data_IF_047722377907
#
_entry.id   IF_047722377907
#
_cell.length_a   1.000
_cell.length_b   1.000
_cell.length_c   1.000
_cell.angle_alpha   90.00
_cell.angle_beta   90.00
_cell.angle_gamma   90.00
#
_symmetry.space_group_name_H-M   'P 1'
#
loop_
_entity.id
_entity.type
_entity.pdbx_description
1 polymer ?
#
# COMPACT_ATOMS: atom_id res chain seq x y z
N UNK A 1 -7.31 45.29 11.28
CA UNK A 1 -6.05 44.19 10.93
C UNK A 1 -5.37 43.58 12.00
N UNK A 2 -6.28 41.85 11.97
CA UNK A 2 -5.96 41.36 13.17
C UNK A 2 -5.49 39.76 12.31
N UNK A 3 -3.87 40.35 13.18
CA UNK A 3 -3.24 39.29 13.06
C UNK A 3 -3.87 37.72 13.59
N UNK A 4 -4.35 37.23 12.84
CA UNK A 4 -4.58 35.40 12.94
C UNK A 4 -3.33 34.44 12.90
N UNK A 5 -2.97 34.85 14.86
CA UNK A 5 -1.81 33.73 15.02
C UNK A 5 -2.08 32.58 14.39
N UNK A 6 -1.99 31.86 13.14
CA UNK A 6 -1.62 30.48 12.95
C UNK A 6 -0.99 29.99 14.01
N UNK A 7 -1.64 29.39 14.73
CA UNK A 7 -0.96 28.00 15.92
C UNK A 7 -0.09 27.12 14.88
N UNK A 8 1.11 26.66 15.08
CA UNK A 8 1.79 26.16 14.20
C UNK A 8 1.25 24.54 14.01
N UNK A 9 0.69 24.23 12.74
CA UNK A 9 0.33 23.25 12.11
C UNK A 9 1.46 22.16 12.98
N UNK A 10 0.91 20.78 13.80
CA UNK A 10 1.87 19.98 14.49
C UNK A 10 1.80 18.99 13.31
N UNK A 11 3.23 18.88 12.73
CA UNK A 11 3.81 17.94 11.62
C UNK A 11 4.08 16.97 12.64
N UNK A 12 3.28 15.57 12.07
CA UNK A 12 3.62 14.36 12.37
C UNK A 12 4.69 14.45 12.32
N UNK A 13 5.39 13.32 13.07
CA UNK A 13 6.75 12.88 12.57
C UNK A 13 6.90 11.78 11.59
N UNK A 14 7.52 11.60 10.71
CA UNK A 14 7.99 10.50 9.76
C UNK A 14 7.77 9.25 10.14
N UNK A 15 8.09 8.22 11.71
CA UNK A 15 8.23 7.47 12.23
C UNK A 15 5.87 7.07 12.47
N UNK A 16 5.27 8.05 12.19
CA UNK A 16 4.11 8.32 12.01
C UNK A 16 3.14 7.03 11.07
N UNK A 17 4.22 7.67 9.55
CA UNK A 17 3.99 6.39 8.44
C UNK A 17 4.56 5.34 8.90
N UNK A 18 5.62 4.56 9.23
CA UNK A 18 5.85 3.41 9.31
C UNK A 18 5.06 2.60 10.59
N UNK A 19 4.63 3.63 11.71
CA UNK A 19 3.40 3.12 12.57
C UNK A 19 2.35 2.67 11.98
N UNK A 20 1.77 3.15 10.87
CA UNK A 20 0.45 3.23 10.46
C UNK A 20 0.26 2.25 9.36
N UNK A 21 1.84 1.89 8.64
CA UNK A 21 1.80 0.79 7.60
C UNK A 21 2.18 -0.53 8.63
N UNK A 22 2.84 -0.78 9.78
CA UNK A 22 2.81 -1.83 10.49
C UNK A 22 0.97 -2.02 11.35
N UNK A 23 0.47 -1.13 11.64
CA UNK A 23 -0.97 -1.49 11.95
C UNK A 23 -2.24 -2.03 11.01
N UNK A 24 -1.60 -1.32 9.49
CA UNK A 24 -2.30 -1.67 8.73
C UNK A 24 -2.02 -3.08 8.34
N UNK A 25 -0.69 -3.80 8.60
CA UNK A 25 -0.65 -5.17 8.22
C UNK A 25 -0.50 -6.54 9.51
N UNK A 26 -1.01 -5.53 10.65
CA UNK A 26 -1.79 -6.55 11.58
C UNK A 26 -2.71 -6.17 11.43
N UNK A 27 -3.30 -5.39 11.10
CA UNK A 27 -5.00 -5.80 10.80
C UNK A 27 -5.35 -6.61 9.46
N UNK A 28 -4.52 -6.90 8.53
CA UNK A 28 -4.76 -7.55 7.45
C UNK A 28 -4.33 -8.59 7.87
N UNK A 29 -2.99 -8.98 8.67
CA UNK A 29 -2.67 -10.72 9.17
C UNK A 29 -3.94 -10.78 10.48
N UNK A 30 -4.32 -9.94 11.00
CA UNK A 30 -5.80 -10.59 11.93
C UNK A 30 -6.75 -10.59 11.30
N UNK A 31 -7.15 -10.26 10.17
CA UNK A 31 -8.61 -10.32 9.16
C UNK A 31 -8.35 -11.94 8.63
N UNK A 32 -7.12 -11.72 7.98
CA UNK A 32 -6.57 -12.89 7.22
C UNK A 32 -6.81 -14.33 8.23
N UNK A 33 -6.67 -14.39 9.89
CA UNK A 33 -7.21 -15.81 10.82
C UNK A 33 -8.19 -15.23 11.59
N UNK A 34 -9.14 -14.24 11.22
CA UNK A 34 -10.45 -14.16 12.04
C UNK A 34 -11.66 -14.56 10.68
N UNK A 35 -11.75 -14.33 9.60
CA UNK A 35 -12.87 -14.39 8.55
C UNK A 35 -12.63 -13.87 7.62
N UNK A 36 -13.12 -14.37 6.29
CA UNK A 36 -13.26 -14.09 4.85
C UNK A 36 -13.69 -12.70 4.44
N UNK A 37 -14.77 -12.43 5.73
CA UNK A 37 -15.54 -11.00 5.54
C UNK A 37 -14.89 -9.68 6.09
N UNK A 38 -14.28 -10.06 7.38
CA UNK A 38 -13.37 -9.79 8.03
C UNK A 38 -12.25 -8.84 7.49
N UNK A 39 -11.32 -9.98 6.43
CA UNK A 39 -10.31 -9.51 5.85
C UNK A 39 -10.82 -8.57 4.40
N UNK A 40 -12.18 -8.81 4.07
CA UNK A 40 -12.52 -8.08 3.00
C UNK A 40 -13.17 -6.53 3.52
N UNK A 41 -13.23 -6.52 4.53
CA UNK A 41 -13.91 -5.34 5.25
C UNK A 41 -12.16 -4.39 5.88
N UNK A 42 -11.06 -5.28 6.02
CA UNK A 42 -10.01 -4.47 6.22
C UNK A 42 -9.61 -3.99 4.68
N UNK A 43 -9.72 -4.79 4.13
CA UNK A 43 -9.18 -4.42 2.14
C UNK A 43 -10.13 -3.00 1.95
N UNK A 44 -11.10 -2.93 2.41
CA UNK A 44 -11.92 -1.73 1.91
C UNK A 44 -11.53 -0.41 2.81
N UNK A 45 -11.55 -0.85 4.14
CA UNK A 45 -10.75 0.27 4.99
C UNK A 45 -9.64 0.67 4.67
N UNK A 46 -8.91 -0.14 3.86
CA UNK A 46 -7.58 0.19 3.79
C UNK A 46 -7.48 1.19 2.12
N UNK A 47 -8.61 0.84 1.28
CA UNK A 47 -8.62 1.43 0.10
C UNK A 47 -8.94 2.56 0.62
N UNK A 48 -10.41 3.13 1.37
CA UNK A 48 -10.72 4.31 1.79
C UNK A 48 -9.36 5.19 2.19
N UNK A 49 -8.44 4.82 3.51
CA UNK A 49 -7.24 5.14 3.80
C UNK A 49 -6.81 5.74 2.74
N UNK A 50 -5.79 4.80 1.98
CA UNK A 50 -5.41 5.01 1.01
C UNK A 50 -5.85 6.53 0.03
N UNK A 51 -7.03 6.47 -0.66
CA UNK A 51 -7.76 7.19 -1.24
C UNK A 51 -7.93 8.57 -0.42
N UNK A 52 -8.46 8.61 1.14
CA UNK A 52 -8.42 10.00 2.08
C UNK A 52 -7.03 10.52 1.85
N UNK A 53 -6.28 9.77 1.89
CA UNK A 53 -4.95 10.16 2.88
C UNK A 53 -3.97 10.54 1.87
N UNK A 54 -4.08 10.04 -0.02
CA UNK A 54 -3.22 10.21 -1.46
C UNK A 54 -3.55 11.67 -1.54
N UNK A 55 -4.61 12.30 -2.02
CA UNK A 55 -4.97 13.48 -2.00
C UNK A 55 -4.36 14.54 -1.33
N UNK A 56 -4.11 14.47 0.02
CA UNK A 56 -3.61 15.21 1.54
C UNK A 56 -2.00 15.01 1.44
N UNK A 57 -1.73 13.79 0.93
CA UNK A 57 -0.10 13.56 0.83
C UNK A 57 0.46 14.41 -0.59
N UNK A 58 0.05 14.58 -1.87
CA UNK A 58 -0.27 14.99 -3.13
C UNK A 58 -0.43 16.57 -2.77
N UNK A 59 -1.27 16.71 -1.87
CA UNK A 59 -1.59 18.29 -1.88
C UNK A 59 -2.44 18.82 -2.91
N UNK A 60 -2.76 18.12 -3.26
CA UNK A 60 -4.03 18.27 -4.84
C UNK A 60 -5.05 19.55 -4.20
N UNK A 61 -5.55 20.12 -5.16
CA UNK A 61 -6.61 21.05 -4.75
C UNK A 61 -8.10 20.57 -4.55
N UNK A 62 -8.31 19.09 -5.46
CA UNK A 62 -9.69 18.01 -5.64
C UNK A 62 -9.59 17.41 -4.33
N UNK A 63 -9.37 17.43 -3.48
CA UNK A 63 -9.19 16.39 -2.70
C UNK A 63 -10.07 15.17 -2.26
N UNK A 64 -11.52 15.72 -2.31
CA UNK A 64 -12.24 14.61 -1.88
C UNK A 64 -12.99 14.17 -2.98
N UNK A 65 -12.96 14.41 -4.11
CA UNK A 65 -13.38 14.27 -5.74
C UNK A 65 -12.09 13.05 -6.31
N UNK A 66 -11.35 13.45 -5.45
CA UNK A 66 -10.05 12.75 -5.94
C UNK A 66 -9.84 11.34 -4.55
N UNK A 67 -10.26 11.70 -3.28
CA UNK A 67 -9.89 10.66 -2.36
C UNK A 67 -11.21 9.41 -3.04
N UNK A 68 -12.72 9.57 -3.47
CA UNK A 68 -13.54 8.75 -3.94
C UNK A 68 -13.06 7.82 -5.11
N UNK A 69 -12.31 8.95 -5.86
CA UNK A 69 -12.26 8.31 -7.23
C UNK A 69 -10.84 7.25 -6.87
N UNK A 70 -10.09 7.13 -5.88
CA UNK A 70 -9.15 6.46 -5.31
C UNK A 70 -9.64 5.27 -4.48
N UNK A 71 -10.57 5.46 -4.03
CA UNK A 71 -11.13 4.93 -2.09
C UNK A 71 -11.78 3.59 -3.09
N UNK A 72 -13.10 4.05 -4.41
CA UNK A 72 -14.13 3.48 -4.89
C UNK A 72 -13.45 2.06 -5.65
N UNK A 73 -12.36 2.16 -6.78
CA UNK A 73 -12.11 1.06 -7.03
C UNK A 73 -11.11 0.01 -6.42
N UNK A 74 -10.81 0.78 -5.40
CA UNK A 74 -9.95 -0.04 -4.32
C UNK A 74 -10.34 -1.00 -3.82
N UNK A 75 -11.75 -0.57 -3.16
CA UNK A 75 -12.65 -1.02 -2.54
C UNK A 75 -13.44 -2.65 -3.32
N UNK A 76 -14.06 -1.55 -4.45
CA UNK A 76 -14.58 -2.52 -5.44
C UNK A 76 -13.46 -3.76 -5.91
N UNK A 77 -12.13 -3.62 -5.72
CA UNK A 77 -11.19 -4.15 -6.04
C UNK A 77 -11.24 -5.73 -4.80
N UNK A 78 -11.07 -5.21 -3.66
CA UNK A 78 -11.14 -5.72 -2.25
C UNK A 78 -12.68 -6.36 -2.61
N UNK A 79 -13.53 -6.16 -2.75
CA UNK A 79 -14.97 -6.27 -2.94
C UNK A 79 -14.53 -7.79 -4.07
N UNK A 80 -14.49 -7.84 -4.72
CA UNK A 80 -14.57 -8.31 -6.35
C UNK A 80 -13.41 -9.43 -5.42
N UNK A 81 -12.39 -8.98 -5.33
CA UNK A 81 -11.61 -9.99 -4.82
C UNK A 81 -11.93 -11.46 -4.15
N UNK A 82 -12.84 -10.93 -2.72
CA UNK A 82 -13.29 -12.12 -1.92
C UNK A 82 -14.39 -12.61 -2.42
N UNK A 83 -14.90 -12.79 -3.65
CA UNK A 83 -16.09 -13.33 -4.24
C UNK A 83 -16.09 -13.78 -5.43
N UNK A 84 -14.90 -13.54 -6.21
CA UNK A 84 -14.35 -14.17 -7.46
C UNK A 84 -14.34 -15.30 -7.87
N UNK A 85 -14.60 -16.65 -8.38
CA UNK A 85 -14.11 -17.72 -8.79
C UNK A 85 -12.62 -18.05 -8.97
N UNK A 86 -12.37 -19.31 -8.05
CA UNK A 86 -10.93 -19.54 -8.38
C UNK A 86 -10.55 -19.75 -9.95
N UNK A 87 -9.43 -19.81 -10.38
CA UNK A 87 -8.35 -19.41 -10.40
C UNK A 87 -7.90 -17.70 -10.31
N UNK A 88 -9.15 -16.67 -10.80
CA UNK A 88 -8.99 -15.60 -11.50
C UNK A 88 -9.46 -14.63 -10.20
N UNK A 89 -8.49 -14.88 -8.86
CA UNK A 89 -9.37 -14.14 -8.20
C UNK A 89 -8.97 -12.49 -8.06
N UNK A 90 -7.82 -12.05 -8.92
CA UNK A 90 -7.53 -10.63 -9.37
C UNK A 90 -7.70 -10.09 -10.88
N UNK A 91 -8.96 -10.85 -11.15
CA UNK A 91 -8.88 -10.82 -12.94
C UNK A 91 -10.03 -9.25 -12.90
N UNK A 92 -10.89 -9.07 -12.13
CA UNK A 92 -11.56 -7.79 -12.32
C UNK A 92 -10.35 -6.46 -11.56
N UNK A 93 -9.49 -6.78 -10.96
CA UNK A 93 -8.59 -5.99 -10.36
C UNK A 93 -7.88 -4.51 -11.48
N UNK A 94 -7.59 -5.62 -12.86
CA UNK A 94 -7.39 -4.39 -13.90
C UNK A 94 -8.65 -3.37 -14.13
N UNK A 95 -9.47 -4.02 -14.46
CA UNK A 95 -10.68 -3.37 -14.42
C UNK A 95 -11.29 -2.11 -13.88
N UNK A 96 -10.91 -2.09 -12.51
CA UNK A 96 -11.32 -1.37 -11.71
C UNK A 96 -10.20 -0.12 -11.44
N UNK A 97 -8.80 -0.64 -11.73
CA UNK A 97 -8.06 0.23 -12.21
C UNK A 97 -7.75 1.17 -13.62
N UNK A 98 -8.34 0.56 -14.56
CA UNK A 98 -8.63 1.29 -15.66
C UNK A 98 -9.73 2.29 -15.32
N UNK A 99 -11.06 1.88 -14.79
CA UNK A 99 -12.10 2.62 -14.83
C UNK A 99 -11.51 3.68 -13.77
N UNK A 100 -10.63 3.40 -12.76
CA UNK A 100 -10.58 4.68 -11.39
C UNK A 100 -9.52 5.72 -12.43
N UNK A 101 -8.53 5.22 -13.74
CA UNK A 101 -7.64 5.90 -13.71
C UNK A 101 -8.36 6.87 -15.02
N UNK A 102 -9.00 6.30 -15.47
CA UNK A 102 -10.23 6.98 -17.02
C UNK A 102 -11.00 8.09 -15.39
N UNK A 103 -11.42 7.78 -14.63
CA UNK A 103 -12.18 8.79 -13.84
C UNK A 103 -11.34 9.65 -13.23
N UNK A 104 -10.02 9.85 -12.87
CA UNK A 104 -8.93 10.70 -12.75
C UNK A 104 -9.63 11.70 -14.08
N UNK A 105 -8.97 11.03 -15.10
CA UNK A 105 -8.82 12.09 -16.28
C UNK A 105 -9.79 13.05 -16.14
N UNK A 106 -10.87 12.04 -16.30
CA UNK A 106 -12.16 12.71 -16.31
C UNK A 106 -12.79 13.63 -15.42
N UNK A 107 -12.04 13.86 -13.62
CA UNK A 107 -12.33 15.05 -13.18
C UNK A 107 -11.20 16.23 -13.73
N UNK A 108 -10.03 15.54 -13.73
CA UNK A 108 -9.19 16.55 -14.62
C UNK A 108 -9.46 17.22 -15.64
N UNK A 109 -10.19 16.58 -16.40
CA UNK A 109 -11.00 17.34 -17.52
C UNK A 109 -12.34 18.65 -17.15
N UNK A 110 -12.83 18.43 -16.41
CA UNK A 110 -14.16 18.94 -15.75
C UNK A 110 -13.59 20.57 -14.53
N UNK A 111 -12.52 19.98 -13.98
CA UNK A 111 -11.70 21.04 -13.70
C UNK A 111 -10.94 22.08 -14.40
N UNK A 112 -11.36 21.61 -15.47
CA UNK A 112 -11.07 22.65 -16.59
C UNK A 112 -9.16 22.94 -17.53
N UNK A 113 -8.95 23.37 -18.37
CA UNK A 113 -7.46 23.90 -18.75
C UNK A 113 -7.13 25.01 -17.96
N UNK A 114 -5.20 25.59 -17.69
CA UNK A 114 -4.70 26.00 -16.85
C UNK A 114 -4.93 25.95 -15.66
N UNK A 115 -5.65 24.91 -14.89
CA UNK A 115 -5.33 24.54 -13.47
C UNK A 115 -3.84 24.36 -13.33
N UNK A 116 -3.29 24.80 -11.86
CA UNK A 116 -2.32 24.36 -11.68
C UNK A 116 -1.70 22.80 -11.33
N UNK A 117 -0.71 22.15 -11.53
CA UNK A 117 -0.32 21.04 -10.59
C UNK A 117 -1.45 19.85 -11.51
N UNK A 118 -2.34 20.27 -12.74
CA UNK A 118 -2.63 19.03 -13.32
C UNK A 118 -2.06 17.79 -13.82
N UNK A 119 -1.17 17.81 -14.36
CA UNK A 119 0.00 16.83 -14.96
C UNK A 119 0.36 15.80 -13.92
N UNK A 120 1.01 16.84 -12.63
CA UNK A 120 0.97 16.13 -11.22
C UNK A 120 0.24 15.69 -9.91
N UNK A 121 -0.92 15.96 -11.08
CA UNK A 121 -2.13 15.18 -9.55
C UNK A 121 -2.65 14.60 -10.69
N UNK A 122 -2.81 14.51 -11.79
CA UNK A 122 -2.89 12.91 -12.79
C UNK A 122 -2.24 12.01 -12.57
N UNK A 123 -1.02 12.03 -13.04
CA UNK A 123 -0.10 11.10 -12.85
C UNK A 123 -0.32 10.49 -11.23
N UNK A 124 0.31 11.78 -10.38
CA UNK A 124 -0.01 10.88 -9.05
C UNK A 124 -1.53 10.59 -8.46
N UNK A 125 -2.18 10.72 -8.84
CA UNK A 125 -3.82 10.00 -8.56
C UNK A 125 -4.08 8.73 -9.35
N UNK A 126 -3.07 8.93 -10.53
CA UNK A 126 -3.26 7.13 -11.45
C UNK A 126 -2.72 6.49 -10.29
N UNK A 127 -1.60 6.66 -9.71
CA UNK A 127 -0.85 6.19 -8.69
C UNK A 127 -1.38 5.48 -7.66
N UNK A 128 -2.19 6.48 -7.19
CA UNK A 128 -3.07 6.21 -6.16
C UNK A 128 -3.90 5.57 -6.63
N UNK A 129 -4.86 5.35 -7.31
CA UNK A 129 -5.92 4.33 -7.78
C UNK A 129 -4.96 3.06 -7.67
N UNK A 130 -3.77 2.52 -8.60
CA UNK A 130 -3.48 1.90 -8.46
C UNK A 130 -2.84 0.82 -7.23
N UNK A 131 -2.44 1.58 -6.52
CA UNK A 131 -1.82 1.68 -5.18
C UNK A 131 -3.52 0.77 -4.17
N UNK A 132 -4.13 2.10 -4.27
CA UNK A 132 -5.59 1.31 -3.57
C UNK A 132 -6.12 0.23 -3.99
N UNK A 133 -6.17 0.10 -5.14
CA UNK A 133 -6.26 -1.54 -6.30
C UNK A 133 -5.49 -2.64 -5.49
N UNK A 134 -4.69 -2.11 -5.41
CA UNK A 134 -3.47 -3.54 -5.43
C UNK A 134 -3.71 -4.33 -3.79
N UNK A 135 -4.03 -3.51 -3.18
CA UNK A 135 -4.67 -4.23 -1.64
C UNK A 135 -5.46 -5.24 -1.59
N UNK A 136 -6.24 -5.65 -2.74
CA UNK A 136 -7.24 -6.28 -2.95
C UNK A 136 -6.18 -8.08 -3.05
N UNK A 137 -4.81 -7.97 -3.58
CA UNK A 137 -3.89 -9.07 -3.78
C UNK A 137 -3.92 -10.06 -2.03
N UNK A 138 -3.77 -9.27 -0.86
CA UNK A 138 -3.47 -9.73 0.28
C UNK A 138 -5.22 -10.93 0.49
N UNK A 139 -6.19 -10.38 0.01
CA UNK A 139 -7.51 -10.91 0.02
C UNK A 139 -7.61 -12.14 -1.20
N UNK A 140 -6.44 -12.29 -2.42
CA UNK A 140 -6.69 -12.84 -3.39
C UNK A 140 -5.43 -14.01 -2.61
N UNK A 141 -4.66 -13.67 -1.86
CA UNK A 141 -3.58 -14.53 -1.51
C UNK A 141 -3.77 -15.75 -0.45
N UNK A 142 -4.75 -14.67 0.30
CA UNK A 142 -5.40 -15.59 1.54
C UNK A 142 -6.57 -16.35 0.88
N UNK A 143 -7.00 -16.37 0.11
CA UNK A 143 -7.98 -17.43 -0.82
C UNK A 143 -6.94 -18.37 -1.82
N UNK A 144 -5.90 -17.89 -2.13
CA UNK A 144 -5.10 -19.08 -3.43
C UNK A 144 -4.47 -19.92 -2.28
N UNK A 145 -4.90 -21.23 -2.60
CA UNK A 145 -4.22 -22.92 -2.05
C UNK A 145 -4.13 -22.90 -0.55
N UNK A 146 -4.56 -21.81 0.64
CA UNK A 146 -4.86 -22.23 1.95
C UNK A 146 -3.84 -22.68 2.60
N UNK A 147 -2.04 -22.54 1.41
CA UNK A 147 -1.14 -22.65 2.21
C UNK A 147 -0.82 -21.32 2.83
N UNK A 148 -0.61 -20.89 3.89
CA UNK A 148 -0.68 -19.48 4.51
C UNK A 148 0.68 -18.77 4.64
N UNK A 149 1.64 -20.05 4.34
CA UNK A 149 3.35 -19.62 4.41
C UNK A 149 3.56 -18.66 3.46
N UNK A 150 3.33 -18.29 2.46
CA UNK A 150 3.98 -16.95 1.55
C UNK A 150 3.26 -15.99 1.49
N UNK A 151 1.96 -16.36 2.07
CA UNK A 151 1.85 -14.77 2.84
C UNK A 151 1.90 -14.32 4.25
N UNK A 152 2.35 -15.13 5.19
CA UNK A 152 3.61 -14.96 6.35
C UNK A 152 4.52 -14.58 5.71
N UNK A 153 5.16 -15.13 5.17
CA UNK A 153 6.29 -14.27 4.14
C UNK A 153 6.71 -13.22 3.86
N UNK A 154 5.46 -12.84 2.62
CA UNK A 154 5.20 -11.51 2.55
C UNK A 154 4.54 -10.75 3.67
N UNK A 155 4.48 -10.99 4.53
CA UNK A 155 3.87 -9.97 5.91
C UNK A 155 5.09 -10.00 6.87
N UNK A 156 5.83 -10.69 7.17
CA UNK A 156 7.05 -10.90 7.94
C UNK A 156 8.69 -10.13 6.85
N UNK A 157 8.74 -10.19 5.42
CA UNK A 157 8.92 -9.52 4.93
C UNK A 157 9.05 -7.84 5.09
N UNK A 158 7.52 -7.61 4.79
CA UNK A 158 7.15 -6.28 4.74
C UNK A 158 7.42 -5.70 6.22
N UNK A 159 6.94 -6.30 7.27
CA UNK A 159 6.79 -6.17 9.00
C UNK A 159 8.74 -5.36 9.12
N UNK A 160 9.29 -6.34 8.52
CA UNK A 160 10.50 -6.23 8.79
C UNK A 160 10.90 -4.82 7.82
N UNK A 161 10.93 -4.79 6.93
CA UNK A 161 11.25 -3.74 6.35
C UNK A 161 10.92 -1.93 6.81
N UNK A 162 9.29 -2.10 7.20
CA UNK A 162 8.40 -1.03 8.01
C UNK A 162 9.13 -0.81 9.20
N UNK A 163 10.16 -1.93 9.92
CA UNK A 163 10.28 -1.66 10.99
C UNK A 163 11.81 -1.11 11.30
N UNK A 164 12.11 -1.53 9.76
CA UNK A 164 14.31 -0.71 9.44
C UNK A 164 13.23 0.45 9.15
N UNK A 165 12.26 0.76 8.36
CA UNK A 165 11.92 2.07 8.23
C UNK A 165 11.41 3.09 9.33
N UNK A 166 11.49 2.56 10.33
CA UNK A 166 11.15 3.58 11.86
C UNK A 166 12.33 4.17 12.02
N UNK A 167 13.79 3.68 11.53
CA UNK A 167 14.83 3.89 12.20
C UNK A 167 15.42 5.60 11.93
N UNK A 168 15.71 6.35 12.49
CA UNK A 168 15.84 7.97 12.38
C UNK A 168 17.52 7.92 11.64
N UNK A 169 17.29 7.36 11.00
CA UNK A 169 19.31 7.53 10.23
C UNK A 169 19.04 7.60 8.85
N UNK A 170 20.20 8.06 8.12
CA UNK A 170 20.26 8.52 6.98
C UNK A 170 19.70 7.46 5.65
N UNK A 171 19.13 8.17 4.46
CA UNK A 171 18.14 7.20 3.76
C UNK A 171 19.30 6.34 3.08
N UNK A 172 20.28 6.61 3.09
CA UNK A 172 21.75 6.18 2.21
C UNK A 172 22.01 4.88 2.96
N UNK A 173 21.86 4.33 4.16
CA UNK A 173 22.02 3.18 4.74
C UNK A 173 20.48 2.71 5.43
N UNK A 174 19.68 3.11 5.84
CA UNK A 174 18.20 2.55 6.15
C UNK A 174 17.00 1.62 4.62
N UNK A 175 17.51 2.56 3.55
CA UNK A 175 17.16 2.01 2.54
C UNK A 175 17.64 0.51 1.94
N UNK A 176 18.92 0.46 2.05
CA UNK A 176 19.29 -0.93 1.56
C UNK A 176 19.65 -1.71 2.95
N UNK A 177 19.57 -1.74 4.25
CA UNK A 177 19.41 -2.44 5.32
C UNK A 177 18.13 -2.94 5.52
N UNK A 178 17.11 -1.92 5.28
CA UNK A 178 15.91 -2.55 4.98
C UNK A 178 15.03 -3.37 4.03
N UNK A 179 15.97 -3.47 2.48
CA UNK A 179 16.08 -4.30 1.81
C UNK A 179 16.74 -5.69 2.04
N UNK A 180 17.61 -5.59 2.56
CA UNK A 180 18.51 -7.03 2.97
C UNK A 180 18.06 -7.00 4.12
N UNK A 181 17.27 -6.89 5.27
CA UNK A 181 16.71 -7.40 6.35
C UNK A 181 15.80 -8.01 5.69
N UNK A 182 14.91 -7.59 4.57
CA UNK A 182 13.40 -7.75 4.41
C UNK A 182 13.94 -9.11 3.63
N UNK A 183 15.02 -9.34 2.67
CA UNK A 183 15.70 -10.57 2.17
C UNK A 183 16.21 -11.34 3.20
N UNK A 184 16.27 -11.00 4.04
CA UNK A 184 16.53 -12.32 4.56
C UNK A 184 15.57 -12.45 5.99
N UNK A 185 14.49 -11.98 5.81
CA UNK A 185 13.26 -12.54 6.41
C UNK A 185 12.57 -13.58 5.78
N UNK A 186 12.62 -13.53 4.76
CA UNK A 186 11.68 -15.23 3.96
C UNK A 186 12.52 -16.25 4.28
N UNK A 187 13.76 -16.46 4.61
CA UNK A 187 14.30 -17.53 4.69
C UNK A 187 14.38 -17.92 5.61
N UNK A 188 14.81 -16.90 6.46
CA UNK A 188 14.78 -16.97 7.98
C UNK A 188 13.26 -17.66 8.81
N UNK A 189 12.28 -17.13 8.28
CA UNK A 189 10.83 -17.61 8.38
C UNK A 189 10.54 -19.18 7.60
N UNK A 190 11.56 -19.04 6.44
CA UNK A 190 11.19 -20.67 6.12
C UNK A 190 12.08 -21.69 6.99
N UNK A 191 12.90 -21.17 7.94
CA UNK A 191 13.64 -21.91 8.74
C UNK A 191 13.17 -22.67 9.62
N UNK A 192 11.81 -21.84 9.94
CA UNK A 192 11.08 -21.88 11.12
C UNK A 192 9.48 -22.97 10.25
N UNK A 193 9.44 -22.40 9.51
CA UNK A 193 8.12 -22.75 8.02
C UNK A 193 8.54 -23.89 7.60
N UNK A 194 8.70 -25.69 7.57
CA UNK A 194 9.50 -26.20 6.85
C UNK A 194 9.48 -26.19 4.92
N UNK A 195 8.45 -26.09 4.72
CA UNK A 195 7.90 -26.04 3.21
C UNK A 195 8.03 -24.76 2.29
N UNK A 196 9.38 -24.22 2.79
CA UNK A 196 9.39 -22.92 1.94
C UNK A 196 10.65 -23.06 1.15
N UNK A 197 10.36 -23.17 -0.09
CA UNK A 197 11.97 -22.26 -0.99
C UNK A 197 12.50 -21.25 -0.77
N UNK A 198 13.65 -21.44 0.08
CA UNK A 198 14.62 -20.64 0.42
C UNK A 198 15.03 -19.28 -0.80
N UNK A 199 15.13 -19.58 -1.88
CA UNK A 199 15.86 -18.74 -2.78
C UNK A 199 14.34 -17.73 -3.33
N UNK A 200 13.38 -18.24 -3.24
CA UNK A 200 12.24 -17.32 -4.02
C UNK A 200 11.72 -16.70 -2.88
N UNK A 201 11.72 -17.06 -1.50
CA UNK A 201 11.43 -16.00 -0.39
C UNK A 201 12.21 -15.24 -0.07
N UNK A 202 13.68 -15.56 -0.42
CA UNK A 202 14.72 -13.85 -0.08
C UNK A 202 14.49 -12.70 -1.53
N UNK A 203 14.24 -13.30 -2.71
CA UNK A 203 14.00 -12.83 -3.67
C UNK A 203 12.97 -11.73 -3.76
N UNK A 204 11.80 -12.26 -3.19
CA UNK A 204 10.38 -11.62 -2.68
C UNK A 204 10.51 -10.95 -2.06
N UNK A 205 11.52 -11.11 -0.38
CA UNK A 205 11.88 -10.09 0.55
C UNK A 205 12.47 -8.87 0.46
N UNK A 206 13.29 -8.76 -0.47
CA UNK A 206 14.37 -8.26 -1.37
C UNK A 206 13.00 -6.80 -2.51
N UNK A 207 12.42 -8.09 -3.06
CA UNK A 207 11.43 -6.75 -3.47
C UNK A 207 10.66 -5.82 -2.96
N UNK A 208 9.98 -6.98 -1.96
CA UNK A 208 8.89 -5.71 -1.05
C UNK A 208 9.82 -5.19 -0.33
N UNK A 209 10.94 -5.35 0.18
CA UNK A 209 11.96 -4.12 1.12
C UNK A 209 11.90 -3.15 0.31
N UNK A 210 12.33 -3.19 -1.19
CA UNK A 210 12.68 -2.45 -2.46
C UNK A 210 11.91 -1.48 -2.28
N UNK A 211 10.31 -2.10 -2.13
CA UNK A 211 9.19 -0.88 -2.83
C UNK A 211 8.98 -0.29 -1.28
N UNK A 212 9.28 -1.11 -0.10
CA UNK A 212 8.79 -0.01 1.21
C UNK A 212 10.13 0.79 1.33
N UNK A 213 10.32 0.71 0.71
CA UNK A 213 12.32 1.48 0.88
C UNK A 213 12.16 2.67 -0.16
N UNK A 214 11.51 2.64 -1.14
CA UNK A 214 11.29 3.58 -2.43
C UNK A 214 9.95 4.76 -1.51
N UNK A 215 9.11 3.97 -1.19
CA UNK A 215 8.20 4.76 -0.08
C UNK A 215 8.78 5.59 0.78
N UNK A 216 9.72 5.17 1.52
CA UNK A 216 10.14 6.00 2.56
C UNK A 216 11.20 7.18 1.91
N UNK A 217 11.81 6.71 1.19
CA UNK A 217 12.87 7.89 0.23
C UNK A 217 11.58 8.97 -0.19
N UNK A 218 10.27 8.13 -0.64
CA UNK A 218 9.45 9.26 -1.25
C UNK A 218 8.77 9.97 0.02
N UNK A 219 8.43 9.46 1.11
CA UNK A 219 8.37 10.15 2.18
C UNK A 219 9.64 11.76 2.81
N UNK A 220 10.74 10.91 2.67
CA UNK A 220 11.82 11.81 3.15
C UNK A 220 12.04 13.14 2.46
N UNK A 221 11.95 12.95 0.27
CA UNK A 221 11.96 13.82 -0.45
C UNK A 221 11.12 15.01 -0.15
N UNK A 222 10.04 14.64 0.60
CA UNK A 222 8.41 15.66 0.06
C UNK A 222 8.98 17.02 1.11
N UNK A 223 9.81 16.63 2.34
CA UNK A 223 10.15 17.99 3.17
C UNK A 223 8.91 18.45 4.03
N UNK A 224 8.53 18.15 3.87
CA UNK A 224 6.51 19.21 4.11
C UNK A 224 6.04 18.24 4.92
N UNK A 225 5.07 19.66 6.12
CA UNK A 225 4.14 18.99 7.34
C UNK A 225 3.53 17.56 6.73
N UNK A 226 3.21 16.68 7.41
CA UNK A 226 2.70 15.52 7.57
C UNK A 226 1.34 15.88 8.46
N UNK A 227 0.04 15.66 7.70
CA UNK A 227 -1.19 15.71 8.52
C UNK A 227 -1.24 13.92 8.43
N UNK A 228 -2.03 13.94 10.05
CA UNK A 228 -2.68 12.22 9.87
C UNK A 228 -3.12 11.68 8.54
N UNK A 229 -3.85 12.28 7.46
CA UNK A 229 -4.40 11.48 6.80
C UNK A 229 -3.29 11.32 5.97
N UNK A 230 -2.17 12.14 5.55
CA UNK A 230 -0.98 11.90 4.35
C UNK A 230 -0.53 10.87 4.99
N UNK A 231 -0.25 10.80 6.39
CA UNK A 231 0.48 9.58 6.89
C UNK A 231 -0.12 8.14 6.96
N UNK A 232 -1.47 7.88 6.65
CA UNK A 232 -2.69 7.11 6.56
C UNK A 232 -2.61 6.03 5.35
N UNK A 233 -2.07 7.38 4.20
CA UNK A 233 -1.62 6.93 2.76
C UNK A 233 -0.49 6.38 2.62
N UNK A 234 0.60 7.43 3.20
CA UNK A 234 2.20 6.94 3.04
C UNK A 234 2.41 5.83 4.18
N UNK A 235 1.56 5.34 4.37
CA UNK A 235 1.94 3.94 5.40
C UNK A 235 0.79 2.82 5.15
N UNK A 236 -0.27 3.10 4.34
CA UNK A 236 -0.65 2.03 3.50
C UNK A 236 -0.59 1.57 2.27
N UNK A 237 -0.53 2.88 1.82
CA UNK A 237 0.19 2.67 0.06
C UNK A 237 1.30 1.82 -0.27
N UNK A 238 2.15 1.35 0.36
CA UNK A 238 3.15 0.21 0.25
C UNK A 238 2.82 -1.24 0.54
N UNK A 239 2.04 -1.32 1.10
CA UNK A 239 1.06 -2.36 2.53
C UNK A 239 0.29 -2.52 1.36
N UNK A 240 -0.56 -1.82 0.68
CA UNK A 240 -1.46 -2.60 -0.56
C UNK A 240 -0.45 -3.21 -1.73
N UNK A 241 0.46 -2.43 -1.95
CA UNK A 241 1.14 -2.45 -3.21
C UNK A 241 1.98 -4.70 -2.94
N UNK A 242 2.72 -4.40 -1.98
CA UNK A 242 3.05 -5.78 -1.48
C UNK A 242 1.71 -6.93 -1.64
N UNK A 243 0.77 -6.40 -1.63
CA UNK A 243 -0.79 -7.74 -1.51
C UNK A 243 -0.49 -8.26 -2.55
N UNK A 244 -0.73 -7.51 -4.28
CA UNK A 244 -0.75 -8.56 -5.28
C UNK A 244 0.72 -9.24 -5.35
N UNK A 245 2.29 -8.41 -5.17
CA UNK A 245 2.83 -9.15 -4.95
C UNK A 245 3.39 -10.38 -4.55
N UNK A 246 2.51 -10.92 -3.32
CA UNK A 246 2.24 -11.77 -2.62
C UNK A 246 1.86 -12.76 -3.73
N UNK A 247 0.54 -12.31 -3.83
CA UNK A 247 -0.61 -13.10 -4.79
C UNK A 247 0.23 -13.93 -6.07
N UNK A 248 0.78 -12.66 -6.79
CA UNK A 248 1.33 -13.09 -8.37
C UNK A 248 2.62 -13.87 -8.41
N UNK A 249 3.48 -13.52 -6.74
CA UNK A 249 4.60 -14.78 -7.00
C UNK A 249 4.11 -16.36 -6.46
N UNK A 250 2.98 -16.21 -5.41
CA UNK A 250 2.14 -17.27 -5.18
C UNK A 250 1.99 -18.41 -5.92
N UNK A 251 1.12 -17.71 -6.95
CA UNK A 251 0.87 -17.99 -8.29
C UNK A 251 1.73 -18.68 -9.40
N UNK A 252 2.99 -17.80 -9.28
CA UNK A 252 4.16 -18.00 -10.36
C UNK A 252 4.79 -18.89 -9.48
N UNK A 253 5.09 -19.47 -8.24
CA UNK A 253 5.82 -20.84 -7.84
C UNK A 253 5.49 -22.04 -7.73
N UNK A 254 3.81 -21.98 -8.21
CA UNK A 254 3.11 -23.03 -8.02
C UNK A 254 3.24 -23.74 -9.61
N UNK A 255 2.89 -22.72 -10.59
CA UNK A 255 3.34 -23.02 -11.80
C UNK A 255 4.37 -22.96 -12.58
#
# INVERSE_FOLDING_TARGET
>A
MTAELQSPVRSLGSWTIGVVGIAGLIAIIAGVYSSPEALAAVGILIAAAVGIGWPHFLRIPAKKTLAAVIALPGAAAAVCASVAPPPGYLDWTPAFVALGMMAVFVVQLIRGTGQAQRLESTLGCCVGVLLSCLGAGWIAGARFNGVREMLLVAAISAAVALLAGLIQWPDSIVAPLGVVLAGLAGPLAGLVLSDIAVLPAAVFGVIVGAVLASFRRLATLRGAPLNMRAALSMGLAPVSAVGSLAYFIDKLLIY
#
